data_IF_029161023845
#
_entry.id   IF_029161023845
#
_cell.length_a   1.000
_cell.length_b   1.000
_cell.length_c   1.000
_cell.angle_alpha   90.00
_cell.angle_beta   90.00
_cell.angle_gamma   90.00
#
_symmetry.space_group_name_H-M   'P 1'
#
loop_
_entity.id
_entity.type
_entity.pdbx_description
1 polymer ?
#
# COMPACT_ATOMS: atom_id res chain seq x y z
N UNK A 1 -13.72 -23.52 -15.37
CA UNK A 1 -15.22 -22.58 -15.07
C UNK A 1 -14.23 -21.80 -13.63
N UNK A 2 -14.11 -22.22 -12.65
CA UNK A 2 -13.42 -21.98 -11.29
C UNK A 2 -12.10 -20.81 -11.41
N UNK A 3 -11.27 -21.14 -12.35
CA UNK A 3 -10.27 -20.25 -12.81
C UNK A 3 -10.93 -18.88 -13.10
N UNK A 4 -12.22 -19.00 -14.08
CA UNK A 4 -12.58 -17.64 -14.49
C UNK A 4 -13.07 -16.83 -13.82
N UNK A 5 -14.00 -17.73 -12.83
CA UNK A 5 -14.77 -16.86 -11.90
C UNK A 5 -14.03 -16.55 -10.44
N UNK A 6 -13.06 -17.23 -10.44
CA UNK A 6 -11.66 -16.65 -9.69
C UNK A 6 -10.56 -15.10 -10.18
N UNK A 7 -10.31 -15.07 -11.74
CA UNK A 7 -10.22 -13.75 -12.59
C UNK A 7 -10.69 -12.22 -12.13
N UNK A 8 -12.57 -13.54 -12.30
CA UNK A 8 -13.24 -11.98 -12.41
C UNK A 8 -13.51 -11.65 -11.18
N UNK A 9 -13.34 -12.40 -9.96
CA UNK A 9 -13.20 -11.92 -8.35
C UNK A 9 -12.26 -11.07 -8.37
N UNK A 10 -10.75 -11.82 -8.84
CA UNK A 10 -9.69 -10.62 -8.75
C UNK A 10 -9.74 -9.30 -8.94
N UNK A 11 -10.12 -9.02 -10.22
CA UNK A 11 -10.30 -7.81 -10.98
C UNK A 11 -11.78 -7.12 -10.69
N UNK A 12 -12.55 -7.58 -9.76
CA UNK A 12 -13.58 -6.98 -9.36
C UNK A 12 -13.74 -6.50 -7.91
N UNK A 13 -14.80 -5.39 -7.67
CA UNK A 13 -14.57 -4.44 -6.07
C UNK A 13 -15.07 -5.43 -5.32
N UNK A 14 -13.77 -5.78 -4.19
CA UNK A 14 -14.46 -6.44 -3.00
C UNK A 14 -15.80 -6.54 -2.57
N UNK A 15 -16.49 -5.08 -2.09
CA UNK A 15 -17.49 -4.81 -2.10
C UNK A 15 -18.87 -5.37 -2.49
N UNK A 16 -18.89 -5.27 -3.94
CA UNK A 16 -19.58 -6.28 -4.62
C UNK A 16 -19.80 -7.59 -5.02
N UNK A 17 -18.11 -8.25 -4.21
CA UNK A 17 -18.06 -9.90 -5.15
C UNK A 17 -18.21 -10.84 -3.70
N UNK A 18 -17.76 -10.26 -2.88
CA UNK A 18 -17.60 -10.92 -1.17
C UNK A 18 -17.97 -10.09 -0.26
N UNK A 19 -18.21 -10.94 0.81
CA UNK A 19 -19.32 -10.65 2.03
C UNK A 19 -18.55 -9.67 3.03
N UNK A 20 -18.92 -9.24 3.59
CA UNK A 20 -17.84 -8.39 4.85
C UNK A 20 -17.49 -9.56 5.67
N UNK A 21 -16.19 -9.09 6.68
CA UNK A 21 -15.76 -10.22 7.66
C UNK A 21 -16.55 -9.78 9.11
N UNK A 22 -17.73 -10.48 9.07
CA UNK A 22 -17.96 -10.21 10.48
C UNK A 22 -17.20 -10.14 11.57
N UNK A 23 -15.95 -11.26 12.02
CA UNK A 23 -15.39 -10.84 12.97
C UNK A 23 -14.26 -9.73 13.35
N UNK A 24 -15.00 -8.86 12.57
CA UNK A 24 -13.88 -7.30 12.42
C UNK A 24 -15.36 -6.17 12.73
N UNK A 25 -16.53 -7.33 13.05
CA UNK A 25 -17.27 -5.93 13.31
C UNK A 25 -17.69 -5.26 14.67
N UNK A 26 -17.00 -5.73 16.14
CA UNK A 26 -16.74 -5.80 17.01
C UNK A 26 -15.20 -5.49 17.72
N UNK A 27 -14.39 -5.37 16.66
CA UNK A 27 -12.79 -5.63 17.28
C UNK A 27 -12.21 -4.07 17.44
N UNK A 28 -12.81 -3.65 18.52
CA UNK A 28 -11.59 -2.07 19.22
C UNK A 28 -10.63 -2.69 19.39
N UNK A 29 -10.24 -3.93 19.78
CA UNK A 29 -9.26 -4.40 20.41
C UNK A 29 -8.31 -5.58 19.88
N UNK A 30 -8.99 -6.01 18.97
CA UNK A 30 -7.85 -7.36 18.24
C UNK A 30 -6.88 -7.23 17.87
N UNK A 31 -6.36 -8.22 19.04
CA UNK A 31 -4.71 -7.77 18.61
C UNK A 31 -4.22 -8.77 17.49
N UNK A 32 -5.41 -9.98 17.51
CA UNK A 32 -4.37 -11.11 16.72
C UNK A 32 -5.60 -11.02 15.51
N UNK A 33 -5.74 -11.60 13.93
CA UNK A 33 -6.55 -12.21 13.09
C UNK A 33 -6.69 -13.15 13.32
N UNK A 34 -8.17 -13.96 13.86
CA UNK A 34 -8.34 -15.39 13.89
C UNK A 34 -8.08 -16.22 12.95
N UNK A 35 -8.19 -16.00 11.96
CA UNK A 35 -8.60 -16.57 10.81
C UNK A 35 -7.29 -16.15 9.05
N UNK A 36 -7.31 -16.35 8.23
CA UNK A 36 -6.64 -16.00 6.71
C UNK A 36 -8.00 -14.88 6.57
N UNK A 37 -7.86 -13.66 5.94
CA UNK A 37 -8.68 -12.70 5.55
C UNK A 37 -8.38 -11.99 3.96
N UNK A 38 -9.00 -12.08 3.22
CA UNK A 38 -8.55 -11.18 1.81
C UNK A 38 -9.33 -9.41 1.90
N UNK A 39 -8.04 -9.17 1.88
CA UNK A 39 -8.79 -7.24 1.69
C UNK A 39 -8.60 -7.34 0.32
N UNK A 40 -8.95 -5.49 -0.10
CA UNK A 40 -8.90 -5.00 -1.46
C UNK A 40 -7.90 -3.61 -0.84
N UNK A 41 -6.75 -3.85 -1.33
CA UNK A 41 -6.28 -2.17 -1.40
C UNK A 41 -6.59 -1.06 -2.02
N UNK A 42 -6.72 0.16 -1.11
CA UNK A 42 -7.33 1.24 -1.74
C UNK A 42 -6.26 2.33 -1.74
N UNK A 43 -5.53 2.68 -1.27
CA UNK A 43 -4.19 3.32 -1.29
C UNK A 43 -2.97 2.87 -0.52
N UNK A 44 -1.56 2.94 -1.40
CA UNK A 44 -0.49 2.79 -0.36
C UNK A 44 0.59 4.33 -0.31
N UNK A 45 0.81 4.63 0.81
CA UNK A 45 1.61 5.44 0.79
C UNK A 45 2.95 5.83 1.52
N UNK A 46 4.06 6.12 1.40
CA UNK A 46 5.15 5.92 2.22
C UNK A 46 5.08 7.34 2.61
N UNK A 47 5.33 6.65 4.67
CA UNK A 47 4.72 7.72 5.81
C UNK A 47 5.90 8.04 6.46
N UNK A 48 7.38 7.27 5.75
CA UNK A 48 8.83 7.26 6.26
C UNK A 48 9.40 8.50 5.59
N UNK A 49 8.74 8.70 4.16
CA UNK A 49 9.45 10.28 3.33
C UNK A 49 8.02 11.48 3.18
N UNK A 50 8.82 12.68 3.57
CA UNK A 50 7.92 13.63 3.51
C UNK A 50 7.14 14.21 2.03
N UNK A 51 5.71 14.30 2.01
CA UNK A 51 5.34 14.31 0.92
C UNK A 51 5.65 15.45 -0.01
N UNK A 52 6.31 16.25 0.22
CA UNK A 52 7.00 17.49 -0.90
C UNK A 52 7.62 16.81 -1.40
N UNK A 53 8.77 15.38 -0.50
CA UNK A 53 9.86 15.12 -1.41
C UNK A 53 9.71 14.10 -2.41
N UNK A 54 8.26 13.23 -2.04
CA UNK A 54 7.83 12.40 -2.87
C UNK A 54 7.10 13.07 -4.39
N UNK A 55 6.33 14.45 -4.11
CA UNK A 55 6.37 14.87 -5.24
C UNK A 55 6.95 15.59 -5.98
N UNK A 56 8.20 16.10 -5.63
CA UNK A 56 9.52 16.77 -6.28
C UNK A 56 10.05 15.20 -7.14
N UNK A 57 10.82 14.54 -6.66
CA UNK A 57 11.11 12.88 -6.85
C UNK A 57 10.08 12.64 -8.14
N UNK A 58 8.96 12.61 -8.15
CA UNK A 58 8.35 12.29 -9.55
C UNK A 58 7.98 13.13 -10.23
N UNK A 59 7.80 14.43 -9.92
CA UNK A 59 7.93 15.52 -11.10
C UNK A 59 9.59 15.77 -11.60
N UNK A 60 9.99 15.69 -11.00
CA UNK A 60 11.49 15.79 -11.17
C UNK A 60 12.25 14.81 -12.80
N UNK A 61 11.81 13.22 -12.23
CA UNK A 61 12.10 12.64 -13.33
C UNK A 61 11.23 12.66 -14.42
N UNK A 62 10.33 13.01 -14.50
CA UNK A 62 9.79 13.62 -16.12
C UNK A 62 10.72 14.90 -16.57
N UNK A 63 10.97 15.92 -15.96
CA UNK A 63 11.90 16.97 -16.61
C UNK A 63 12.90 16.56 -16.64
N UNK A 64 13.78 15.71 -15.88
CA UNK A 64 15.26 15.25 -16.25
C UNK A 64 15.46 14.04 -18.22
N UNK A 65 14.01 13.79 -18.15
CA UNK A 65 13.89 13.14 -19.44
C UNK A 65 14.14 14.07 -20.61
N UNK A 66 13.99 15.53 -20.76
CA UNK A 66 13.72 16.54 -21.42
C UNK A 66 15.10 17.21 -21.24
N UNK A 67 15.56 17.52 -20.20
CA UNK A 67 16.75 18.73 -19.82
C UNK A 67 17.98 17.79 -18.96
N UNK A 68 18.84 17.36 -20.55
CA UNK A 68 19.95 17.13 -20.76
C UNK A 68 20.08 18.62 -20.78
N UNK A 69 21.27 19.08 -19.56
CA UNK A 69 21.73 20.80 -20.13
C UNK A 69 20.53 21.87 -19.05
N UNK A 70 20.78 21.92 -17.89
CA UNK A 70 21.49 23.70 -17.97
C UNK A 70 21.37 23.49 -16.15
N UNK A 71 22.08 23.81 -15.69
CA UNK A 71 23.00 23.40 -14.27
C UNK A 71 22.18 24.41 -13.20
N UNK A 72 21.81 23.92 -12.38
CA UNK A 72 21.51 24.07 -11.07
C UNK A 72 22.23 23.86 -9.82
N UNK A 73 23.17 23.45 -9.69
CA UNK A 73 23.85 23.38 -8.17
C UNK A 73 23.54 23.62 -7.58
N UNK A 74 22.32 24.11 -6.78
CA UNK A 74 22.04 24.65 -5.44
C UNK A 74 21.31 23.94 -4.56
N UNK A 75 21.10 22.34 -4.43
CA UNK A 75 19.99 22.16 -3.52
C UNK A 75 21.43 21.31 -2.67
N UNK A 76 22.31 21.22 -2.87
CA UNK A 76 23.45 20.34 -2.03
C UNK A 76 23.28 20.58 -0.40
N UNK A 77 23.29 19.12 0.45
CA UNK A 77 23.53 18.74 1.38
C UNK A 77 22.28 18.96 2.27
N UNK A 78 21.06 18.61 1.73
CA UNK A 78 20.51 17.61 2.60
C UNK A 78 20.80 16.33 2.65
N UNK A 79 21.83 16.10 3.64
CA UNK A 79 22.56 14.67 4.30
C UNK A 79 20.58 13.57 4.30
N UNK A 80 21.18 12.84 3.01
CA UNK A 80 19.87 11.94 2.66
C UNK A 80 20.05 10.71 4.04
N UNK A 81 19.82 11.07 5.04
CA UNK A 81 19.02 9.97 6.01
C UNK A 81 18.71 9.19 5.03
N UNK A 82 19.14 7.52 5.23
CA UNK A 82 17.79 6.78 4.58
C UNK A 82 16.91 6.74 5.25
N UNK A 83 15.43 7.25 5.15
CA UNK A 83 14.41 7.35 5.46
C UNK A 83 13.84 5.77 5.74
N UNK A 84 13.77 5.40 6.67
CA UNK A 84 12.82 3.91 6.36
C UNK A 84 11.57 3.77 5.77
N UNK A 85 11.85 3.59 4.70
CA UNK A 85 10.69 4.07 3.86
C UNK A 85 9.81 2.59 4.74
N UNK A 86 8.90 3.43 5.04
CA UNK A 86 7.15 2.57 5.70
C UNK A 86 6.12 3.02 5.06
N UNK A 87 5.55 1.65 4.33
CA UNK A 87 4.35 1.67 3.48
C UNK A 87 3.00 1.89 4.83
N UNK A 88 2.30 3.02 4.60
CA UNK A 88 0.77 3.32 4.95
C UNK A 88 0.43 2.41 4.15
N UNK A 89 -0.92 1.51 4.22
CA UNK A 89 -1.75 0.69 3.35
C UNK A 89 -3.17 0.91 3.82
N UNK A 90 -3.96 1.46 2.97
CA UNK A 90 -5.27 1.61 3.41
C UNK A 90 -5.78 0.42 2.78
N UNK A 91 -6.54 -0.59 3.59
CA UNK A 91 -7.07 -1.74 2.99
C UNK A 91 -8.61 -1.82 3.67
N UNK A 92 -9.89 -2.68 2.56
CA UNK A 92 -10.71 -2.77 3.18
C UNK A 92 -11.61 -4.21 2.70
N UNK A 93 -12.39 -4.62 3.74
CA UNK A 93 -13.00 -5.78 3.30
C UNK A 93 -14.56 -5.87 2.64
N UNK A 94 -14.92 -4.43 1.90
CA UNK A 94 -16.10 -4.26 0.98
C UNK A 94 -16.41 -3.12 1.92
N UNK A 95 -16.86 -2.96 3.26
CA UNK A 95 -17.66 -2.18 4.49
C UNK A 95 -16.50 -1.21 5.16
N UNK A 96 -15.56 -1.74 5.85
CA UNK A 96 -14.69 -0.95 6.63
C UNK A 96 -13.86 -1.19 6.11
N UNK A 97 -12.90 0.15 6.41
CA UNK A 97 -11.88 0.64 6.27
C UNK A 97 -10.09 0.38 7.38
N UNK A 98 -9.33 0.04 7.01
CA UNK A 98 -8.32 -0.44 7.98
C UNK A 98 -7.33 0.38 7.37
N UNK A 99 -6.34 0.58 8.77
CA UNK A 99 -4.63 1.04 8.35
C UNK A 99 -3.61 0.21 8.57
N UNK A 100 -3.07 -0.23 7.56
CA UNK A 100 -2.06 -1.58 7.65
C UNK A 100 -0.74 -0.63 7.61
N UNK A 101 0.45 -0.91 8.21
CA UNK A 101 1.57 -0.71 8.27
C UNK A 101 2.32 -1.38 8.02
N UNK A 102 3.94 -1.09 6.91
CA UNK A 102 4.73 -1.84 7.22
C UNK A 102 5.61 -2.06 8.18
N UNK A 103 5.60 -3.21 9.12
CA UNK A 103 6.72 -3.05 10.09
C UNK A 103 7.95 -3.80 9.83
N UNK A 104 7.97 -4.45 8.43
CA UNK A 104 9.38 -5.07 7.46
C UNK A 104 8.82 -5.07 6.58
N UNK A 105 9.96 -4.55 5.42
CA UNK A 105 10.08 -4.77 4.17
C UNK A 105 9.29 -5.53 3.93
N UNK A 106 8.43 -5.02 2.84
CA UNK A 106 7.48 -6.53 1.84
C UNK A 106 7.94 -6.13 0.57
N UNK A 107 8.80 -7.25 0.09
CA UNK A 107 9.24 -6.56 -1.77
C UNK A 107 7.82 -6.71 -2.60
N UNK A 108 6.97 -7.45 -2.10
CA UNK A 108 5.82 -7.40 -3.61
C UNK A 108 5.00 -6.04 -2.99
N UNK A 109 4.96 -5.46 -2.10
CA UNK A 109 4.57 -4.46 -1.91
C UNK A 109 5.44 -2.65 -2.40
N UNK A 110 4.63 -1.91 -2.75
CA UNK A 110 5.81 -0.50 -3.38
C UNK A 110 4.19 -0.01 -3.46
N UNK A 111 4.97 1.58 -3.78
CA UNK A 111 4.26 2.95 -4.02
C UNK A 111 3.16 2.73 -5.74
N UNK A 112 3.90 1.81 -6.16
CA UNK A 112 3.52 1.57 -7.43
C UNK A 112 2.45 0.23 -7.42
N UNK A 113 2.13 -0.12 -6.36
CA UNK A 113 0.83 -1.24 -6.06
C UNK A 113 -0.35 -0.67 -6.64
N UNK A 114 -0.83 -1.20 -7.28
CA UNK A 114 -2.11 -1.15 -8.01
C UNK A 114 -4.03 -0.74 -7.48
N UNK A 115 -3.97 0.09 -6.72
CA UNK A 115 -5.35 0.42 -6.32
C UNK A 115 -6.33 -0.52 -6.74
N UNK A 116 -7.17 -1.61 -5.63
CA UNK A 116 -7.93 -2.34 -6.33
C UNK A 116 -7.01 -3.53 -6.07
N UNK A 117 -6.15 -3.80 -5.93
CA UNK A 117 -4.97 -4.83 -5.85
C UNK A 117 -5.98 -5.92 -4.16
N UNK A 118 -5.73 -7.27 -4.36
CA UNK A 118 -6.59 -8.19 -3.50
C UNK A 118 -4.76 -8.36 -2.68
N UNK A 119 -5.31 -8.94 -1.23
CA UNK A 119 -3.93 -8.65 0.04
C UNK A 119 -4.46 -10.11 0.82
N UNK A 120 -3.78 -10.87 0.71
CA UNK A 120 -4.14 -12.12 1.39
C UNK A 120 -3.26 -12.08 2.71
N UNK A 121 -4.03 -11.48 4.08
CA UNK A 121 -3.42 -11.86 5.20
C UNK A 121 -3.31 -13.04 5.71
N UNK A 122 -2.20 -13.75 6.04
CA UNK A 122 -1.72 -14.83 6.90
C UNK A 122 -1.42 -14.61 8.20
N UNK A 123 -1.79 -15.55 9.54
CA UNK A 123 -1.31 -15.62 10.51
C UNK A 123 0.15 -15.87 10.53
N UNK A 124 0.73 -14.51 11.26
CA UNK A 124 2.15 -14.83 11.97
C UNK A 124 1.86 -13.93 12.84
N UNK A 125 2.34 -14.72 14.06
CA UNK A 125 3.06 -14.35 15.55
C UNK A 125 3.41 -12.94 14.94
N UNK A 126 3.08 -11.76 15.49
CA UNK A 126 3.52 -10.11 15.53
C UNK A 126 4.26 -10.84 17.49
N UNK A 127 5.57 -10.77 17.24
CA UNK A 127 6.40 -11.01 18.64
C UNK A 127 6.92 -9.03 18.83
#
# INVERSE_FOLDING_TARGET
MLDLVYHQWLYSNIKLSTEPIKELENSENIRELPQPFVFQIQSVTDIGTPNLKQYQMLVQKDYDAGAAEIGINEFDDFKIDKGYKCLCIQITDGEKIFKAFEQKRVSDLSLSTTPGSKVFLLLKYLR
#
